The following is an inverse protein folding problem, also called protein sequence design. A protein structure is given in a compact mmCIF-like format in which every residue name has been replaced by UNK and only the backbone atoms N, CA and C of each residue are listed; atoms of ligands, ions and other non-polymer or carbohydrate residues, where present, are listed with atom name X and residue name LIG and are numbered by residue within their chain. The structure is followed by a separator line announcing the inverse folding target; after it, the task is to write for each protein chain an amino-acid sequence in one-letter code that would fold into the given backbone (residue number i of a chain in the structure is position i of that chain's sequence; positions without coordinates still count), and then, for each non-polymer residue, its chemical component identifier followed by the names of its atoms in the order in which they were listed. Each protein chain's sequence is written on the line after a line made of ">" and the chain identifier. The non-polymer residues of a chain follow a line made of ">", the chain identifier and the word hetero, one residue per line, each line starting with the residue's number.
data_IF_556937368232
#
_entry.id   IF_556937368232
#
_cell.length_a   1.000
_cell.length_b   1.000
_cell.length_c   1.000
_cell.angle_alpha   90.00
_cell.angle_beta   90.00
_cell.angle_gamma   90.00
#
_symmetry.space_group_name_H-M   'P 1'
#
loop_
_entity.id
_entity.type
_entity.pdbx_description
1 polymer ?
#
# COMPACT_ATOMS: atom_id res chain seq x y z
N UNK A 1 4.18 61.13 11.04
CA UNK A 1 4.07 61.44 9.69
C UNK A 1 4.39 60.85 8.60
N UNK A 2 3.56 60.65 7.52
CA UNK A 2 4.06 59.71 6.40
C UNK A 2 5.30 60.39 5.64
N UNK A 3 6.06 59.92 4.81
CA UNK A 3 7.04 61.22 3.81
C UNK A 3 6.42 62.01 2.94
N UNK A 4 4.96 61.05 2.60
CA UNK A 4 4.42 61.78 1.28
C UNK A 4 3.73 62.74 1.72
N UNK A 5 3.12 62.96 3.26
CA UNK A 5 2.80 63.87 3.87
C UNK A 5 3.64 65.49 4.02
N UNK A 6 4.69 65.23 4.37
CA UNK A 6 6.06 65.89 4.45
C UNK A 6 6.46 66.34 2.87
N UNK A 7 6.24 65.81 1.61
CA UNK A 7 6.21 65.92 0.54
C UNK A 7 5.06 66.89 0.22
N UNK A 8 4.05 66.78 0.42
CA UNK A 8 2.62 67.45 0.10
C UNK A 8 2.87 68.85 0.57
N UNK A 9 3.59 68.76 2.44
CA UNK A 9 3.27 70.15 2.93
C UNK A 9 4.69 71.49 2.55
N UNK A 10 5.82 70.63 1.74
CA UNK A 10 6.71 71.49 1.67
C UNK A 10 6.13 71.87 -0.02
N UNK A 11 5.77 71.00 -0.86
CA UNK A 11 5.00 71.40 -2.43
C UNK A 11 3.87 72.44 -2.07
N UNK A 12 3.09 72.54 -0.72
CA UNK A 12 1.99 73.43 -0.58
C UNK A 12 2.52 74.91 0.11
N UNK A 13 3.29 74.65 0.75
CA UNK A 13 4.74 76.13 1.29
C UNK A 13 5.33 76.43 -0.10
N UNK A 14 5.96 75.56 -1.12
CA UNK A 14 6.37 76.35 -2.03
C UNK A 14 4.97 77.17 -3.31
N UNK A 15 4.29 76.67 -3.66
CA UNK A 15 2.71 77.29 -4.13
C UNK A 15 2.48 78.35 -3.77
N UNK A 16 2.27 78.56 -2.26
CA UNK A 16 2.26 79.65 -1.14
C UNK A 16 2.98 80.92 -1.43
N UNK A 17 4.42 80.49 -1.69
CA UNK A 17 5.55 81.32 -2.32
C UNK A 17 5.19 82.52 -2.53
N UNK A 18 6.04 83.89 -2.80
CA UNK A 18 5.54 84.61 -3.43
C UNK A 18 7.00 84.92 -4.48
N UNK A 19 6.28 84.63 -6.06
CA UNK A 19 7.56 84.87 -6.66
C UNK A 19 8.15 86.70 -6.82
N UNK A 20 9.49 86.54 -7.59
CA UNK A 20 10.10 88.17 -7.55
C UNK A 20 10.46 88.08 -9.04
N UNK A 21 9.61 89.59 -9.94
CA UNK A 21 9.40 89.59 -10.51
C UNK A 21 10.89 90.08 -11.81
N UNK A 22 10.81 89.42 -12.42
CA UNK A 22 12.39 89.32 -13.38
C UNK A 22 13.42 88.42 -13.19
N UNK A 23 13.15 87.71 -11.59
CA UNK A 23 14.04 86.23 -11.48
C UNK A 23 13.13 84.92 -11.33
N UNK A 24 13.87 83.94 -11.09
CA UNK A 24 13.60 82.70 -11.26
C UNK A 24 13.60 82.01 -9.92
N UNK A 25 13.43 83.21 -9.01
CA UNK A 25 13.53 83.19 -7.40
C UNK A 25 12.05 83.09 -6.67
N UNK A 26 11.95 82.33 -5.60
CA UNK A 26 10.73 82.19 -4.76
C UNK A 26 10.46 83.15 -3.44
N UNK A 27 10.36 83.79 -2.91
CA UNK A 27 10.35 84.28 -1.35
C UNK A 27 9.39 83.20 -0.19
N UNK A 28 10.11 82.45 0.41
CA UNK A 28 9.93 81.83 1.59
C UNK A 28 9.68 81.80 2.72
N UNK A 29 9.23 80.90 3.48
CA UNK A 29 9.35 81.40 4.93
C UNK A 29 10.26 80.25 5.54
N UNK A 30 11.54 80.98 5.97
CA UNK A 30 12.50 80.24 6.21
C UNK A 30 12.44 79.17 7.69
N UNK A 31 11.47 79.29 8.70
CA UNK A 31 10.86 78.61 9.59
C UNK A 31 10.32 77.47 9.66
N UNK A 32 9.59 77.72 8.31
CA UNK A 32 8.22 76.86 7.89
C UNK A 32 8.90 75.74 7.29
N UNK A 33 10.16 76.40 6.40
CA UNK A 33 10.54 75.24 5.51
C UNK A 33 11.63 74.27 6.22
N UNK A 34 12.70 75.21 6.83
CA UNK A 34 13.74 74.53 7.70
C UNK A 34 12.59 73.32 8.55
N UNK A 35 11.70 73.23 9.33
CA UNK A 35 10.90 72.38 10.35
C UNK A 35 9.79 71.20 9.33
N UNK A 36 10.11 71.59 8.17
CA UNK A 36 9.73 70.55 7.19
C UNK A 36 10.87 69.63 7.10
N UNK A 37 11.99 69.96 6.66
CA UNK A 37 13.21 69.74 6.47
C UNK A 37 13.72 68.64 7.49
N UNK A 38 13.38 69.36 9.10
CA UNK A 38 13.74 69.07 10.49
C UNK A 38 13.03 67.35 10.04
N UNK A 39 11.61 67.78 10.31
CA UNK A 39 11.04 66.52 10.51
C UNK A 39 10.61 64.94 9.54
N UNK A 40 11.58 65.58 7.99
CA UNK A 40 11.75 64.68 7.13
C UNK A 40 12.95 64.16 7.48
N UNK A 41 13.94 64.92 8.28
CA UNK A 41 15.29 64.15 8.57
C UNK A 41 15.27 62.82 9.04
N UNK A 42 14.19 63.02 10.46
CA UNK A 42 13.69 62.15 11.44
C UNK A 42 13.05 60.87 10.96
N UNK A 43 11.81 61.53 10.09
CA UNK A 43 10.86 60.30 9.59
C UNK A 43 11.15 59.49 8.73
N UNK A 44 11.78 59.87 7.63
CA UNK A 44 12.71 59.52 6.00
C UNK A 44 13.34 58.20 6.51
N UNK A 45 14.48 58.06 7.28
CA UNK A 45 15.36 57.39 7.54
C UNK A 45 14.79 56.17 8.76
N UNK A 46 13.42 56.35 9.51
CA UNK A 46 12.60 55.36 10.02
C UNK A 46 12.11 54.75 9.00
N UNK A 47 11.28 55.12 7.88
CA UNK A 47 10.02 54.66 7.25
C UNK A 47 11.03 53.50 6.06
N UNK A 48 12.19 54.33 5.95
CA UNK A 48 13.59 53.53 5.10
C UNK A 48 13.85 51.99 5.69
N UNK A 49 13.93 52.34 7.11
CA UNK A 49 14.44 50.95 7.83
C UNK A 49 13.52 49.98 8.00
N UNK A 50 12.22 50.55 8.31
CA UNK A 50 10.78 49.33 8.25
C UNK A 50 10.90 48.96 7.21
N UNK A 51 10.55 49.46 5.85
CA UNK A 51 10.78 48.81 4.67
C UNK A 51 11.77 47.65 4.73
N UNK A 52 12.85 48.20 5.07
CA UNK A 52 14.15 47.37 4.79
C UNK A 52 13.71 46.00 5.76
N UNK A 53 13.62 46.29 7.21
CA UNK A 53 12.82 45.42 8.01
C UNK A 53 11.79 44.19 6.96
N UNK A 54 10.83 44.29 6.44
CA UNK A 54 9.85 44.35 5.75
C UNK A 54 10.38 43.18 4.50
N UNK A 55 11.25 43.72 4.16
CA UNK A 55 11.82 42.95 2.67
C UNK A 55 12.31 41.76 3.80
N UNK A 56 13.29 42.16 4.60
CA UNK A 56 14.49 41.10 5.10
C UNK A 56 13.36 39.89 5.87
N UNK A 57 12.29 40.18 6.66
CA UNK A 57 11.19 39.56 7.04
C UNK A 57 10.35 38.47 5.96
N UNK A 58 10.09 39.03 4.72
CA UNK A 58 9.49 38.93 3.59
C UNK A 58 10.03 37.25 2.63
N UNK A 59 11.19 37.82 2.99
CA UNK A 59 12.67 36.94 2.15
C UNK A 59 12.76 35.65 3.18
N UNK A 60 13.17 36.11 4.05
CA UNK A 60 13.16 35.05 5.25
C UNK A 60 11.72 34.13 5.25
N UNK A 61 10.89 34.73 5.43
CA UNK A 61 9.19 33.79 5.32
C UNK A 61 9.64 33.25 3.76
N UNK A 62 9.71 33.92 2.80
CA UNK A 62 9.91 32.59 1.22
C UNK A 62 10.91 31.70 1.63
N UNK A 63 12.47 32.14 1.82
CA UNK A 63 13.11 30.72 2.17
C UNK A 63 12.31 29.49 3.07
N UNK A 64 11.99 30.10 4.26
CA UNK A 64 11.27 28.60 5.18
C UNK A 64 10.23 28.08 4.07
N UNK A 65 8.95 28.97 3.57
CA UNK A 65 7.87 27.99 3.22
C UNK A 65 9.13 27.29 1.73
N UNK A 66 9.88 27.74 0.92
CA UNK A 66 10.57 26.67 -0.03
C UNK A 66 11.15 25.47 0.30
N UNK A 67 12.24 25.84 2.03
CA UNK A 67 12.20 24.79 2.35
C UNK A 67 11.12 23.28 3.07
N UNK A 68 10.48 24.15 3.41
CA UNK A 68 9.14 23.48 4.06
C UNK A 68 8.11 22.85 2.94
N UNK A 69 8.04 23.36 1.57
CA UNK A 69 8.04 22.61 0.48
C UNK A 69 8.96 21.56 0.03
N UNK A 70 10.15 21.64 0.06
CA UNK A 70 11.26 20.96 -0.34
C UNK A 70 11.10 19.45 0.49
N UNK A 71 11.36 19.93 1.82
CA UNK A 71 10.45 18.93 2.43
C UNK A 71 9.45 18.16 2.44
N UNK A 72 8.09 18.62 2.18
CA UNK A 72 6.74 17.68 2.35
C UNK A 72 6.93 17.03 0.96
N UNK A 73 8.22 17.66 -0.50
CA UNK A 73 7.94 17.34 -1.08
C UNK A 73 8.59 15.76 -1.31
N UNK A 74 9.49 15.74 -0.66
CA UNK A 74 10.49 14.51 -0.36
C UNK A 74 9.59 13.68 0.70
N UNK A 75 8.90 13.67 1.95
CA UNK A 75 8.12 13.17 2.29
C UNK A 75 7.17 12.64 1.73
N UNK A 76 6.94 13.27 0.81
CA UNK A 76 5.46 12.59 -0.36
C UNK A 76 5.93 11.47 -1.24
N UNK A 77 7.51 11.64 -1.63
CA UNK A 77 7.48 10.65 -2.67
C UNK A 77 8.31 9.46 -1.77
N UNK A 78 9.05 9.59 -0.64
CA UNK A 78 9.43 8.17 0.17
C UNK A 78 7.69 7.52 0.79
N UNK A 79 7.18 8.17 1.13
CA UNK A 79 6.34 7.30 1.13
C UNK A 79 5.32 7.03 0.16
N UNK A 80 5.51 7.58 -1.41
CA UNK A 80 4.92 7.14 -2.38
C UNK A 80 5.85 5.68 -2.94
N UNK A 81 7.05 5.97 -2.76
CA UNK A 81 8.11 4.43 -2.46
C UNK A 81 7.64 3.41 -1.97
N UNK A 82 7.81 4.00 -0.34
CA UNK A 82 7.08 2.70 0.05
C UNK A 82 5.69 1.83 0.33
N UNK A 83 5.04 2.45 -0.62
CA UNK A 83 3.83 2.21 -0.63
C UNK A 83 4.00 1.40 -2.00
N UNK A 84 4.17 1.58 -2.64
CA UNK A 84 4.49 1.05 -4.50
C UNK A 84 5.22 -0.14 -3.54
N UNK A 85 6.54 -0.27 -3.08
CA UNK A 85 6.96 -1.37 -2.29
C UNK A 85 6.34 -2.50 -1.50
N UNK A 86 5.52 -1.99 -0.69
CA UNK A 86 4.49 -2.82 -0.49
C UNK A 86 3.65 -3.20 -1.08
N UNK A 87 3.06 -2.91 -1.89
CA UNK A 87 2.12 -3.35 -2.90
C UNK A 87 2.81 -4.31 -4.01
N UNK A 88 3.70 -4.19 -4.43
CA UNK A 88 4.67 -5.35 -5.04
C UNK A 88 4.89 -6.54 -4.34
N UNK A 89 5.13 -6.53 -2.93
CA UNK A 89 5.59 -7.64 -1.79
C UNK A 89 4.13 -8.30 -1.88
N UNK A 90 2.73 -7.66 -1.53
CA UNK A 90 1.71 -7.90 -1.30
C UNK A 90 1.25 -8.53 -2.76
N UNK A 91 0.91 -8.21 -3.77
CA UNK A 91 0.70 -8.76 -5.13
C UNK A 91 1.73 -10.35 -5.08
N UNK A 92 3.12 -10.37 -4.78
CA UNK A 92 3.77 -11.30 -5.04
C UNK A 92 3.81 -12.59 -3.99
N UNK A 93 3.50 -12.41 -3.03
CA UNK A 93 2.83 -12.54 -1.60
C UNK A 93 1.73 -14.04 -2.22
N UNK A 94 0.60 -12.81 -2.65
CA UNK A 94 -0.43 -13.56 -3.21
C UNK A 94 -0.68 -14.29 -4.19
N UNK A 95 0.22 -14.09 -5.33
CA UNK A 95 0.63 -14.94 -6.39
C UNK A 95 1.37 -16.31 -5.69
N UNK A 96 2.01 -16.21 -4.53
CA UNK A 96 2.67 -17.46 -4.32
C UNK A 96 1.47 -18.05 -3.13
N UNK A 97 0.64 -17.87 -2.60
CA UNK A 97 -0.41 -18.13 -1.42
C UNK A 97 -1.33 -18.71 -2.99
N UNK A 98 -1.23 -18.40 -4.06
CA UNK A 98 -2.73 -19.17 -5.26
C UNK A 98 -1.71 -20.13 -5.60
N UNK A 99 -0.56 -20.02 -5.68
CA UNK A 99 0.19 -21.06 -6.37
C UNK A 99 0.51 -22.43 -5.42
N UNK A 100 0.87 -22.00 -3.95
CA UNK A 100 0.73 -23.23 -2.83
C UNK A 100 -0.54 -24.00 -3.07
N UNK A 101 -1.49 -23.33 -2.78
CA UNK A 101 -2.91 -23.87 -2.67
C UNK A 101 -3.54 -24.75 -4.23
N UNK A 102 -2.86 -24.36 -5.34
CA UNK A 102 -3.19 -24.93 -6.55
C UNK A 102 -2.24 -26.12 -6.24
N UNK A 103 -1.33 -26.31 -6.26
CA UNK A 103 0.05 -27.18 -5.64
C UNK A 103 -0.88 -27.98 -4.64
N UNK A 104 -1.03 -28.04 -3.75
CA UNK A 104 -1.72 -28.62 -2.98
C UNK A 104 -2.80 -29.11 -3.19
N UNK A 105 -3.88 -28.81 -3.97
CA UNK A 105 -4.90 -29.38 -4.58
C UNK A 105 -4.97 -30.36 -5.26
N UNK A 106 -3.77 -30.22 -6.24
CA UNK A 106 -3.37 -31.37 -7.45
C UNK A 106 -2.46 -32.32 -6.38
N UNK A 107 -1.91 -31.89 -5.41
CA UNK A 107 -1.38 -33.09 -4.57
C UNK A 107 -2.54 -33.85 -3.88
N UNK A 108 -3.56 -33.41 -3.16
CA UNK A 108 -4.36 -33.81 -2.36
C UNK A 108 -5.17 -34.61 -3.61
N UNK A 109 -5.69 -34.40 -4.73
CA UNK A 109 -6.56 -35.40 -5.88
C UNK A 109 -5.32 -36.62 -6.27
N UNK A 110 -4.54 -35.76 -6.39
CA UNK A 110 -3.33 -37.55 -6.78
C UNK A 110 -3.04 -38.71 -5.64
N UNK A 111 -3.05 -37.95 -4.57
CA UNK A 111 -3.27 -38.59 -3.38
C UNK A 111 -4.66 -39.66 -2.81
N UNK A 112 -5.57 -38.73 -3.19
CA UNK A 112 -7.26 -39.28 -3.07
C UNK A 112 -7.16 -40.38 -4.37
N UNK A 113 -6.99 -39.95 -5.99
CA UNK A 113 -6.97 -41.24 -6.98
C UNK A 113 -5.75 -42.38 -6.46
N UNK A 114 -4.36 -42.56 -6.35
CA UNK A 114 -3.65 -43.18 -5.38
C UNK A 114 -4.06 -43.95 -4.57
N UNK A 115 -4.96 -43.43 -3.84
CA UNK A 115 -5.41 -44.13 -2.33
C UNK A 115 -6.54 -45.16 -2.89
N UNK A 116 -7.69 -44.35 -3.72
CA UNK A 116 -8.55 -45.59 -4.73
C UNK A 116 -8.05 -46.29 -5.23
N UNK A 117 -6.97 -45.60 -6.15
CA UNK A 117 -6.45 -47.48 -6.81
C UNK A 117 -6.27 -48.30 -5.61
N UNK A 118 -5.52 -48.03 -4.61
CA UNK A 118 -4.39 -48.79 -3.67
C UNK A 118 -5.52 -49.68 -2.97
N UNK A 119 -7.03 -49.46 -2.93
CA UNK A 119 -7.78 -49.85 -2.21
C UNK A 119 -8.48 -50.79 -3.15
N UNK A 120 -8.81 -50.37 -4.45
CA UNK A 120 -9.21 -50.86 -5.26
C UNK A 120 -8.61 -52.63 -5.75
N UNK A 121 -7.10 -52.43 -5.89
CA UNK A 121 -6.27 -53.72 -6.38
C UNK A 121 -6.43 -54.36 -4.90
N UNK A 122 -6.29 -54.16 -3.49
CA UNK A 122 -6.23 -54.84 -2.38
C UNK A 122 -7.26 -55.22 -2.64
N UNK A 123 -8.79 -54.93 -3.02
CA UNK A 123 -9.90 -55.82 -2.84
C UNK A 123 -10.11 -56.86 -4.00
N UNK A 124 -9.58 -56.91 -5.19
CA UNK A 124 -8.99 -57.51 -5.86
C UNK A 124 -8.57 -58.97 -5.42
N UNK A 125 -7.58 -58.16 -5.37
CA UNK A 125 -6.26 -59.64 -4.27
C UNK A 125 -7.40 -60.38 -3.07
N UNK A 126 -7.95 -59.44 -2.83
CA UNK A 126 -8.86 -60.55 -1.63
C UNK A 126 -10.01 -61.11 -2.16
N UNK A 127 -10.97 -60.57 -3.00
CA UNK A 127 -11.83 -61.39 -3.80
C UNK A 127 -11.22 -62.60 -4.40
N UNK A 128 -10.12 -62.57 -5.12
CA UNK A 128 -9.32 -64.05 -5.81
C UNK A 128 -8.90 -65.17 -4.74
N UNK A 129 -8.37 -64.41 -3.59
CA UNK A 129 -8.30 -65.49 -2.13
C UNK A 129 -9.53 -66.25 -1.57
N UNK A 130 -10.69 -65.17 -1.88
CA UNK A 130 -11.83 -65.55 -1.52
C UNK A 130 -12.26 -66.44 -2.39
N UNK A 131 -12.24 -66.37 -3.89
CA UNK A 131 -12.83 -67.46 -4.54
C UNK A 131 -12.10 -68.79 -4.56
N UNK A 132 -10.57 -69.00 -4.24
CA UNK A 132 -9.49 -69.60 -4.31
C UNK A 132 -9.95 -70.58 -2.69
N UNK A 133 -10.70 -70.13 -1.98
CA UNK A 133 -11.21 -70.74 -0.54
C UNK A 133 -12.48 -71.34 -0.85
N UNK A 134 -13.30 -70.58 -1.61
CA UNK A 134 -14.89 -71.09 -1.31
C UNK A 134 -14.56 -72.55 -2.33
N UNK A 135 -13.50 -72.35 -3.32
CA UNK A 135 -13.72 -73.61 -4.26
C UNK A 135 -12.62 -74.92 -3.57
N UNK A 136 -12.13 -74.82 -2.79
CA UNK A 136 -11.78 -75.64 -1.25
C UNK A 136 -12.77 -76.11 -0.97
N UNK A 137 -13.20 -75.18 -0.07
CA UNK A 137 -14.75 -75.40 0.90
C UNK A 137 -15.43 -76.14 -0.29
N UNK A 138 -16.33 -75.88 -1.55
CA UNK A 138 -16.82 -76.96 -2.19
C UNK A 138 -16.52 -78.46 -2.48
N UNK A 139 -15.13 -77.78 -2.96
CA UNK A 139 -14.33 -78.96 -3.10
C UNK A 139 -14.50 -80.73 -2.05
N UNK A 140 -13.99 -79.86 -0.59
CA UNK A 140 -14.30 -80.71 0.40
C UNK A 140 -15.40 -81.03 0.80
N UNK A 141 -16.59 -80.26 0.74
CA UNK A 141 -18.06 -80.91 0.90
C UNK A 141 -18.51 -81.99 -0.43
N UNK A 142 -18.21 -81.86 -1.70
CA UNK A 142 -18.60 -82.67 -2.96
C UNK A 142 -17.89 -83.63 -2.23
N UNK A 143 -16.48 -84.48 -1.34
CA UNK A 143 -15.94 -85.38 -1.76
C UNK A 143 -16.25 -86.11 0.09
N UNK A 144 -16.95 -85.12 0.80
CA UNK A 144 -17.67 -86.14 1.61
C UNK A 144 -19.42 -86.37 1.29
N UNK A 145 -20.01 -85.85 0.46
CA UNK A 145 -21.40 -86.22 -0.15
C UNK A 145 -21.22 -87.57 -0.63
N UNK A 146 -19.24 -87.86 -1.82
CA UNK A 146 -19.33 -88.32 -2.36
C UNK A 146 -18.93 -90.27 -1.31
N UNK A 147 -18.11 -89.89 -0.74
CA UNK A 147 -17.95 -90.32 0.94
C UNK A 147 -19.12 -91.00 1.40
N UNK A 148 -19.78 -90.31 1.83
CA UNK A 148 -21.63 -90.75 2.51
C UNK A 148 -22.35 -91.81 1.41
N UNK A 149 -22.69 -91.37 0.14
CA UNK A 149 -22.97 -92.47 -1.26
C UNK A 149 -22.37 -93.03 -1.02
N UNK A 150 -20.88 -93.48 -1.29
CA UNK A 150 -20.28 -94.77 -1.11
C UNK A 150 -20.57 -95.22 0.04
N UNK A 151 -20.30 -95.27 1.12
CA UNK A 151 -20.40 -95.09 2.32
C UNK A 151 -22.19 -96.15 2.42
N UNK A 152 -23.30 -95.29 2.22
CA UNK A 152 -24.50 -95.70 2.02
C UNK A 152 -24.67 -97.18 1.46
N UNK A 153 -24.28 -97.04 0.31
CA UNK A 153 -24.25 -98.47 -1.33
C UNK A 153 -23.65 -99.25 -0.48
N UNK A 154 -22.64 -99.41 0.22
CA UNK A 154 -21.61 -100.34 0.69
C UNK A 154 -22.90 -100.92 1.79
N UNK A 155 -23.22 -100.00 2.39
CA UNK A 155 -24.39 -100.67 3.87
C UNK A 155 -25.59 -101.55 3.23
N UNK A 156 -26.18 -101.23 2.16
CA UNK A 156 -27.14 -101.88 1.28
C UNK A 156 -26.35 -103.34 0.56
N UNK A 157 -25.54 -103.15 0.00
CA UNK A 157 -25.32 -103.95 -0.38
C UNK A 157 -25.13 -105.27 0.71
N UNK A 158 -24.64 -104.99 1.77
CA UNK A 158 -24.27 -105.94 2.88
C UNK A 158 -25.62 -106.30 3.09
N UNK A 159 -26.51 -105.40 3.32
CA UNK A 159 -27.86 -106.09 4.20
C UNK A 159 -28.88 -106.90 3.04
N UNK A 160 -28.66 -107.13 1.55
CA UNK A 160 -29.72 -107.47 0.59
C UNK A 160 -28.92 -109.13 0.58
N UNK A 161 -27.73 -109.53 1.46
CA UNK A 161 -27.05 -110.50 1.16
C UNK A 161 -27.63 -111.55 2.12
N UNK A 162 -28.59 -111.27 3.42
CA UNK A 162 -29.19 -112.01 4.36
C UNK A 162 -30.38 -112.77 4.42
#
# INVERSE_FOLDING_TARGET
>A
MDILHLVDRLEELFNQSRPIPLTHSVIVDEDRFLDIIDQMRISIPEEVKKAQQVYAQRDRILAQAQEEANRTVALARERADELVSKEVIVQEASRRAEQIIEQAQQEAENIREGADQYAHDKLLELEMQLEQILNQVRNGIRLLEEKKEATASLKATASGNS
#
